data_IF_134389620565
#
_entry.id   IF_134389620565
#
_cell.length_a   1.000
_cell.length_b   1.000
_cell.length_c   1.000
_cell.angle_alpha   90.00
_cell.angle_beta   90.00
_cell.angle_gamma   90.00
#
_symmetry.space_group_name_H-M   'P 1'
#
loop_
_entity.id
_entity.type
_entity.pdbx_description
1 polymer ?
#
# COMPACT_ATOMS: atom_id res chain seq x y z
N UNK A 1 38.87 -11.75 45.21
CA UNK A 1 38.90 -13.00 44.76
C UNK A 1 39.09 -12.90 42.78
N UNK A 2 40.85 -12.51 42.73
CA UNK A 2 41.40 -13.65 42.12
C UNK A 2 40.84 -14.23 40.53
N UNK A 3 41.52 -14.45 39.83
CA UNK A 3 42.72 -13.71 38.99
C UNK A 3 42.56 -14.74 37.54
N UNK A 4 43.27 -14.02 36.67
CA UNK A 4 44.08 -15.20 35.60
C UNK A 4 43.05 -15.71 34.24
N UNK A 5 43.63 -16.08 33.51
CA UNK A 5 44.81 -15.87 32.39
C UNK A 5 44.60 -16.03 31.10
N UNK A 6 45.30 -15.57 29.96
CA UNK A 6 45.92 -15.85 28.90
C UNK A 6 45.95 -17.03 28.55
N UNK A 7 45.37 -17.74 27.22
CA UNK A 7 45.67 -18.72 26.73
C UNK A 7 45.46 -18.41 24.86
N UNK A 8 47.09 -19.07 24.31
CA UNK A 8 46.68 -18.23 23.14
C UNK A 8 46.75 -19.88 22.15
N UNK A 9 45.76 -20.27 21.20
CA UNK A 9 45.51 -21.26 20.63
C UNK A 9 45.29 -20.93 19.02
N UNK A 10 46.28 -21.33 18.46
CA UNK A 10 46.58 -21.46 16.84
C UNK A 10 46.04 -22.99 15.93
N UNK A 11 44.89 -22.85 15.60
CA UNK A 11 43.99 -24.01 14.83
C UNK A 11 43.85 -23.67 13.34
N UNK A 12 45.14 -24.70 12.68
CA UNK A 12 44.98 -24.75 11.35
C UNK A 12 44.32 -25.40 11.23
N UNK A 13 42.71 -25.55 10.53
CA UNK A 13 41.80 -26.03 10.55
C UNK A 13 41.50 -25.80 8.71
N UNK A 14 42.17 -26.40 8.09
CA UNK A 14 42.03 -26.91 6.63
C UNK A 14 40.84 -27.93 6.26
N UNK A 15 39.88 -27.57 5.76
CA UNK A 15 38.61 -28.22 5.13
C UNK A 15 37.78 -27.80 4.57
N UNK A 16 37.53 -27.96 3.08
CA UNK A 16 36.75 -28.09 2.25
C UNK A 16 35.37 -26.51 1.49
N UNK A 17 35.82 -26.27 0.38
CA UNK A 17 35.17 -25.36 0.33
C UNK A 17 33.84 -26.07 0.23
N UNK A 18 33.05 -25.67 0.69
CA UNK A 18 31.44 -25.56 0.66
C UNK A 18 31.02 -24.47 -0.26
N UNK A 19 30.89 -25.02 -1.40
CA UNK A 19 30.17 -23.77 -2.59
C UNK A 19 28.60 -23.76 -1.90
N UNK A 20 27.91 -22.91 -1.36
CA UNK A 20 27.07 -22.80 -0.69
C UNK A 20 26.09 -22.39 -2.17
N UNK A 21 25.70 -23.73 -2.38
CA UNK A 21 24.45 -23.71 -3.87
C UNK A 21 23.53 -22.65 -2.99
N UNK A 22 24.03 -21.56 -3.86
CA UNK A 22 23.12 -20.30 -3.94
C UNK A 22 21.83 -20.62 -4.51
N UNK A 23 20.90 -20.95 -3.88
CA UNK A 23 19.47 -21.14 -4.17
C UNK A 23 18.96 -19.71 -4.32
N UNK A 24 18.83 -18.84 -5.62
CA UNK A 24 18.98 -17.84 -5.81
C UNK A 24 17.05 -17.83 -5.15
N UNK A 25 16.76 -18.14 -4.75
CA UNK A 25 15.27 -18.03 -4.35
C UNK A 25 14.49 -16.94 -4.84
N UNK A 26 14.04 -16.80 -5.85
CA UNK A 26 13.81 -15.66 -6.35
C UNK A 26 12.68 -15.03 -5.43
N UNK A 27 13.50 -13.71 -5.16
CA UNK A 27 12.58 -12.71 -4.06
C UNK A 27 11.75 -12.12 -5.00
N UNK A 28 10.27 -12.80 -5.40
CA UNK A 28 9.15 -12.24 -5.82
C UNK A 28 8.68 -10.96 -4.94
N UNK A 29 9.01 -9.47 -5.08
CA UNK A 29 9.11 -8.35 -4.52
C UNK A 29 7.28 -8.30 -4.71
N UNK A 30 6.60 -8.96 -3.79
CA UNK A 30 4.67 -8.95 -4.09
C UNK A 30 4.59 -7.28 -3.62
N UNK A 31 4.90 -6.01 -4.53
CA UNK A 31 4.55 -4.76 -3.67
C UNK A 31 3.24 -4.84 -3.81
N UNK A 32 2.71 -4.75 -2.89
CA UNK A 32 1.03 -4.73 -2.72
C UNK A 32 1.00 -3.33 -2.97
N UNK A 33 -0.70 -3.21 -3.99
CA UNK A 33 -0.47 -1.65 -4.64
C UNK A 33 -0.75 -0.93 -3.95
N UNK A 34 -0.44 0.64 -3.67
CA UNK A 34 -0.89 1.20 -2.95
C UNK A 34 -2.41 1.44 -3.01
N UNK A 35 -2.79 1.53 -1.59
CA UNK A 35 -4.61 1.95 -1.59
C UNK A 35 -4.79 3.59 -2.23
N UNK A 36 -5.82 3.28 -3.45
CA UNK A 36 -6.47 4.32 -4.08
C UNK A 36 -6.80 5.25 -3.70
N UNK A 37 -7.31 5.14 -2.46
CA UNK A 37 -7.55 6.45 -1.17
C UNK A 37 -7.07 5.97 -0.07
N UNK A 38 -6.39 7.35 0.36
CA UNK A 38 -5.83 7.61 1.86
C UNK A 38 -7.14 8.06 2.81
N UNK A 39 -7.69 7.51 4.48
CA UNK A 39 -8.24 8.18 4.92
C UNK A 39 -7.52 8.81 6.25
N UNK A 40 -7.84 10.27 6.87
CA UNK A 40 -7.37 10.56 7.51
C UNK A 40 -8.95 11.25 8.83
N UNK A 41 -8.83 11.13 9.93
CA UNK A 41 -9.61 11.40 11.01
C UNK A 41 -9.29 12.29 12.12
N UNK A 42 -9.51 13.69 11.87
CA UNK A 42 -9.26 14.71 13.45
C UNK A 42 -10.63 15.60 13.64
N UNK A 43 -10.46 15.96 14.84
CA UNK A 43 -11.66 16.70 15.25
C UNK A 43 -12.72 16.76 14.88
N UNK A 44 -13.51 15.51 14.31
CA UNK A 44 -15.01 15.42 13.99
C UNK A 44 -14.67 15.52 11.74
N UNK A 45 -13.27 15.86 11.49
CA UNK A 45 -13.42 15.83 9.94
C UNK A 45 -12.60 14.55 9.87
N UNK A 46 -13.46 13.74 8.58
CA UNK A 46 -12.61 12.96 8.12
C UNK A 46 -12.16 13.21 6.46
N UNK A 47 -10.98 13.73 6.21
CA UNK A 47 -10.23 13.82 4.96
C UNK A 47 -10.28 12.41 4.36
N UNK A 48 -10.42 12.28 3.03
CA UNK A 48 -10.64 11.16 1.54
C UNK A 48 -9.40 11.51 0.74
N UNK A 49 -8.40 11.08 0.28
CA UNK A 49 -7.72 11.64 -0.50
C UNK A 49 -7.34 10.35 -1.66
N UNK A 50 -7.62 10.84 -3.20
CA UNK A 50 -7.34 10.36 -3.92
C UNK A 50 -5.92 10.04 -4.19
N UNK A 51 -5.52 8.50 -4.41
CA UNK A 51 -4.25 8.27 -4.76
C UNK A 51 -3.64 7.38 -5.67
N UNK A 52 -4.39 7.73 -7.10
CA UNK A 52 -3.99 6.99 -8.25
C UNK A 52 -3.16 8.25 -9.49
N UNK A 53 -2.33 9.43 -8.91
CA UNK A 53 -2.07 10.43 -9.86
C UNK A 53 -1.87 10.18 -11.24
N UNK A 54 -0.99 9.22 -11.03
CA UNK A 54 -0.17 8.34 -12.19
C UNK A 54 -1.13 7.98 -13.66
N UNK A 55 -2.85 7.85 -12.86
CA UNK A 55 -4.21 7.81 -13.45
C UNK A 55 -4.57 9.31 -13.52
N UNK A 56 -4.11 10.37 -12.90
CA UNK A 56 -5.00 11.45 -12.93
C UNK A 56 -6.35 11.24 -11.94
N UNK A 57 -6.08 10.33 -11.11
CA UNK A 57 -7.10 9.35 -10.02
C UNK A 57 -8.59 9.46 -11.17
N UNK A 58 -8.50 8.82 -12.09
CA UNK A 58 -9.65 8.06 -12.83
C UNK A 58 -10.37 7.45 -11.88
N UNK A 59 -12.05 7.30 -12.02
CA UNK A 59 -12.55 6.94 -11.52
C UNK A 59 -13.10 5.59 -12.01
N UNK A 60 -12.35 4.67 -12.10
CA UNK A 60 -12.69 3.52 -11.73
C UNK A 60 -13.22 2.70 -11.21
N UNK A 61 -13.87 1.38 -11.11
CA UNK A 61 -14.73 0.39 -10.30
C UNK A 61 -14.07 0.35 -9.15
N UNK A 62 -12.45 0.37 -9.10
CA UNK A 62 -11.94 -0.34 -7.87
C UNK A 62 -11.60 1.37 -7.27
N UNK A 63 -11.24 2.38 -7.78
CA UNK A 63 -11.35 3.64 -6.89
C UNK A 63 -12.52 3.92 -6.23
N UNK A 64 -13.84 3.55 -6.76
CA UNK A 64 -15.28 4.50 -6.62
C UNK A 64 -15.80 3.33 -5.43
N UNK A 65 -15.11 1.85 -5.01
CA UNK A 65 -15.54 1.56 -4.41
C UNK A 65 -14.12 1.40 -2.87
N UNK A 66 -13.57 1.83 -2.55
CA UNK A 66 -12.34 2.04 -2.01
C UNK A 66 -12.55 3.62 -1.44
N UNK A 67 -13.17 4.44 -2.69
CA UNK A 67 -14.14 5.79 -1.86
C UNK A 67 -15.67 5.31 -1.16
N UNK A 68 -15.95 4.66 -1.98
CA UNK A 68 -17.41 4.28 -0.92
C UNK A 68 -17.25 3.48 0.31
N UNK A 69 -16.28 2.42 0.49
CA UNK A 69 -15.99 1.91 2.00
C UNK A 69 -15.77 3.13 2.87
N UNK A 70 -14.46 4.02 2.25
CA UNK A 70 -13.81 5.45 3.03
C UNK A 70 -15.09 6.24 3.56
N UNK A 71 -15.84 6.20 2.93
CA UNK A 71 -17.59 7.22 3.22
C UNK A 71 -18.11 6.57 4.21
N UNK A 72 -18.24 5.03 3.98
CA UNK A 72 -19.50 4.31 4.34
C UNK A 72 -18.59 3.83 6.31
N UNK A 73 -17.67 3.39 6.23
CA UNK A 73 -16.73 3.32 7.68
C UNK A 73 -16.94 4.31 8.76
N UNK A 74 -17.67 4.06 9.82
CA UNK A 74 -18.44 4.44 11.08
C UNK A 74 -19.16 5.55 10.68
N UNK A 75 -19.85 5.77 9.86
CA UNK A 75 -20.68 6.84 9.02
C UNK A 75 -22.11 7.22 10.15
N UNK A 76 -22.03 6.42 11.36
CA UNK A 76 -23.02 6.76 11.98
C UNK A 76 -22.39 6.98 13.63
N UNK A 77 -21.18 7.24 13.06
CA UNK A 77 -20.78 8.17 14.36
C UNK A 77 -20.47 9.66 14.67
N UNK A 78 -21.08 9.69 16.11
CA UNK A 78 -21.82 10.97 16.35
C UNK A 78 -20.25 11.97 16.26
N UNK A 79 -19.15 11.29 16.40
CA UNK A 79 -17.78 12.34 15.88
C UNK A 79 -17.76 12.63 14.51
N UNK A 80 -18.01 12.03 13.83
CA UNK A 80 -17.77 12.48 12.16
C UNK A 80 -18.94 13.80 12.33
N UNK A 81 -18.41 14.71 11.66
CA UNK A 81 -19.21 15.88 11.22
C UNK A 81 -19.17 16.58 10.11
N UNK A 82 -18.08 16.58 9.20
CA UNK A 82 -17.50 16.72 7.56
C UNK A 82 -16.57 15.70 7.04
N UNK A 83 -17.01 15.85 6.35
CA UNK A 83 -16.07 14.63 5.20
C UNK A 83 -15.54 15.78 3.75
N UNK A 84 -14.20 15.37 3.87
CA UNK A 84 -13.32 16.23 2.69
C UNK A 84 -12.87 15.14 2.08
N UNK A 85 -13.29 15.40 0.53
CA UNK A 85 -12.43 14.62 -0.82
C UNK A 85 -11.31 15.89 -1.13
N UNK A 86 -10.59 15.14 -1.09
CA UNK A 86 -9.30 15.55 -2.10
C UNK A 86 -8.51 14.91 -2.47
N UNK A 87 -7.12 15.20 -3.70
CA UNK A 87 -6.91 14.88 -4.40
C UNK A 87 -4.93 14.49 -4.34
N UNK A 88 -4.65 13.61 -4.63
CA UNK A 88 -3.11 14.04 -4.59
C UNK A 88 -3.02 14.15 -5.79
N UNK A 89 -1.97 14.74 -6.66
CA UNK A 89 -1.44 14.96 -7.78
C UNK A 89 -1.74 16.39 -8.59
N UNK A 90 -1.69 16.68 -9.76
CA UNK A 90 -2.17 17.84 -10.64
C UNK A 90 -3.49 18.25 -10.71
N UNK A 91 -4.61 17.38 -10.49
CA UNK A 91 -5.76 17.43 -10.70
C UNK A 91 -6.16 16.59 -9.80
N UNK A 92 -7.73 17.24 -9.47
CA UNK A 92 -8.88 16.34 -8.47
C UNK A 92 -8.66 14.58 -9.00
N UNK A 93 -9.47 15.14 -10.16
CA UNK A 93 -9.81 13.14 -11.21
C UNK A 93 -10.49 13.89 -12.39
N UNK A 94 -9.68 12.85 -13.39
CA UNK A 94 -9.90 12.64 -14.87
C UNK A 94 -11.69 12.41 -14.97
N UNK A 95 -12.25 11.95 -14.40
CA UNK A 95 -13.72 11.28 -14.74
C UNK A 95 -13.25 9.74 -14.56
N UNK A 96 -14.55 9.68 -15.17
CA UNK A 96 -14.76 7.77 -15.36
C UNK A 96 -13.67 7.16 -15.80
N UNK A 97 -13.13 6.11 -15.27
CA UNK A 97 -11.68 4.91 -16.50
C UNK A 97 -12.87 5.00 -17.55
N UNK A 98 -12.66 5.21 -18.80
CA UNK A 98 -13.22 5.05 -20.10
C UNK A 98 -12.77 3.52 -20.53
N UNK A 99 -11.96 3.13 -20.04
CA UNK A 99 -11.03 1.67 -20.26
C UNK A 99 -12.00 0.69 -19.74
N UNK A 100 -12.88 0.93 -18.52
CA UNK A 100 -14.21 0.09 -18.09
C UNK A 100 -15.36 0.35 -18.96
N UNK A 101 -15.74 1.51 -19.31
CA UNK A 101 -17.12 2.29 -20.30
C UNK A 101 -16.66 0.92 -21.78
N UNK A 102 -16.60 -0.41 -21.81
CA UNK A 102 -17.53 -1.78 -22.30
C UNK A 102 -18.59 -1.82 -22.27
N UNK A 103 -19.10 -2.95 -23.79
CA UNK A 103 -20.38 -3.41 -24.13
C UNK A 103 -20.25 -4.14 -23.28
N UNK A 104 -19.10 -5.18 -22.44
CA UNK A 104 -19.63 -6.38 -22.00
C UNK A 104 -19.69 -6.00 -20.75
N UNK A 105 -19.20 -4.76 -19.94
CA UNK A 105 -19.16 -4.55 -18.78
C UNK A 105 -20.62 -3.77 -18.11
N UNK A 106 -21.43 -3.95 -19.35
CA UNK A 106 -23.04 -3.58 -19.37
C UNK A 106 -23.34 -2.03 -18.10
N UNK A 107 -24.70 -1.33 -18.96
CA UNK A 107 -25.12 0.21 -17.99
C UNK A 107 -24.98 0.28 -16.70
N UNK A 108 -24.94 -1.32 -16.14
CA UNK A 108 -25.40 -1.02 -14.53
C UNK A 108 -24.10 -0.82 -13.55
N UNK A 109 -22.52 -0.36 -14.40
CA UNK A 109 -21.69 -0.16 -13.96
C UNK A 109 -21.45 1.57 -14.04
N UNK A 110 -21.71 1.54 -15.20
CA UNK A 110 -21.85 3.29 -15.70
C UNK A 110 -22.63 4.30 -15.17
#
# INVERSE_FOLDING_TARGET
MARSLLCRGVGVFQLSRAVPQLSAARYCSHTEPEPLTVRQQSSGIRRIILNNPKKRNALSLSMLESLRENILTDADCDDLRVIVISAKGPVFSSGHDLKELTSSQGREHH
#
